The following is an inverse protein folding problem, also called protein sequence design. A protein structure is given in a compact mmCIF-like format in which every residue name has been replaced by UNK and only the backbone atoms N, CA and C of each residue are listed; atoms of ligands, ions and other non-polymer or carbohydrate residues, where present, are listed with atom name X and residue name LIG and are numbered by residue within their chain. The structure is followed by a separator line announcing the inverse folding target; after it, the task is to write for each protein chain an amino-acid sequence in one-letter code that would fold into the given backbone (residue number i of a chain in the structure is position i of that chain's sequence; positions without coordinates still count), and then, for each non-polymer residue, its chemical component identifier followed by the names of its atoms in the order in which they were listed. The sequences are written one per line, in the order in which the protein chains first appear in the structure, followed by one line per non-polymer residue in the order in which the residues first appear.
data_IF_791528543692
#
_entry.id   IF_791528543692
#
_cell.length_a   1.000
_cell.length_b   1.000
_cell.length_c   1.000
_cell.angle_alpha   90.00
_cell.angle_beta   90.00
_cell.angle_gamma   90.00
#
_symmetry.space_group_name_H-M   'P 1'
#
loop_
_entity.id
_entity.type
_entity.pdbx_description
1 polymer ?
#
# COMPACT_ATOMS: atom_id res chain seq x y z
N UNK A 1 37.43 59.79 -32.19
CA UNK A 1 35.99 59.00 -32.79
C UNK A 1 37.28 57.37 -33.44
N UNK A 2 36.45 56.75 -33.61
CA UNK A 2 36.90 55.20 -33.76
C UNK A 2 37.55 54.27 -32.35
N UNK A 3 35.95 53.40 -31.52
CA UNK A 3 35.05 53.05 -31.94
C UNK A 3 35.54 51.51 -31.01
N UNK A 4 34.59 51.35 -29.80
CA UNK A 4 35.34 49.88 -29.30
C UNK A 4 34.31 48.66 -30.17
N UNK A 5 35.19 47.54 -29.73
CA UNK A 5 34.31 46.47 -30.60
C UNK A 5 35.00 45.17 -29.33
N UNK A 6 33.13 44.81 -29.14
CA UNK A 6 33.28 43.94 -27.50
C UNK A 6 33.31 42.17 -28.63
N UNK A 7 34.09 41.33 -27.90
CA UNK A 7 34.18 40.35 -28.75
C UNK A 7 32.80 39.28 -27.70
N UNK A 8 32.01 38.96 -28.35
CA UNK A 8 31.48 38.24 -27.54
C UNK A 8 31.99 37.06 -27.89
N UNK A 9 31.54 36.25 -26.46
CA UNK A 9 32.23 34.92 -26.04
C UNK A 9 30.55 33.78 -26.23
N UNK A 10 30.22 33.38 -27.49
CA UNK A 10 29.06 32.04 -27.63
C UNK A 10 29.93 30.91 -26.31
N UNK A 11 28.42 30.27 -25.71
CA UNK A 11 29.06 28.61 -25.28
C UNK A 11 28.23 28.39 -24.34
N UNK A 12 27.85 27.78 -23.74
CA UNK A 12 27.37 26.29 -24.42
C UNK A 12 25.69 25.96 -23.96
N UNK A 13 24.93 24.78 -24.83
CA UNK A 13 24.28 24.34 -24.29
C UNK A 13 24.07 23.48 -23.34
N UNK A 14 23.38 23.03 -22.36
CA UNK A 14 23.62 21.95 -21.47
C UNK A 14 22.29 21.73 -20.63
N UNK A 15 21.47 21.89 -20.97
CA UNK A 15 20.07 21.63 -20.07
C UNK A 15 19.91 19.89 -19.88
N UNK A 16 20.09 19.39 -18.37
CA UNK A 16 19.48 18.12 -18.19
C UNK A 16 17.93 18.01 -18.12
N UNK A 17 17.83 17.30 -19.51
CA UNK A 17 16.60 16.33 -19.34
C UNK A 17 16.58 15.56 -18.46
N UNK A 18 16.09 15.54 -17.58
CA UNK A 18 15.76 14.50 -16.64
C UNK A 18 15.03 13.24 -17.15
N UNK A 19 15.57 12.41 -17.97
CA UNK A 19 14.95 11.36 -18.24
C UNK A 19 13.26 10.85 -16.93
N UNK A 20 12.44 10.61 -17.58
CA UNK A 20 11.55 10.40 -17.01
C UNK A 20 11.27 9.52 -16.90
N UNK A 21 11.59 8.08 -16.35
CA UNK A 21 11.22 6.64 -16.35
C UNK A 21 9.97 6.61 -17.18
N UNK A 22 9.52 5.67 -18.03
CA UNK A 22 8.50 4.96 -18.40
C UNK A 22 7.45 4.52 -17.47
N UNK A 23 6.54 4.98 -16.89
CA UNK A 23 5.40 4.63 -16.04
C UNK A 23 5.55 3.26 -16.56
N UNK A 24 5.34 2.30 -15.77
CA UNK A 24 5.29 0.46 -16.65
C UNK A 24 3.59 0.34 -16.74
N UNK A 25 3.02 0.67 -17.76
CA UNK A 25 1.97 -0.25 -18.56
C UNK A 25 1.90 -1.51 -17.71
N UNK A 26 2.05 -1.94 -17.05
CA UNK A 26 1.60 -3.08 -15.95
C UNK A 26 1.04 -2.63 -14.52
N UNK A 27 0.01 -2.75 -14.06
CA UNK A 27 -0.76 -2.30 -13.08
C UNK A 27 0.00 -2.38 -11.49
N UNK A 28 -0.57 -2.31 -10.37
CA UNK A 28 0.80 -1.70 -9.16
C UNK A 28 1.31 -3.13 -9.12
N UNK A 29 2.64 -3.08 -8.44
CA UNK A 29 3.82 -4.01 -8.28
C UNK A 29 2.80 -4.90 -6.67
N UNK A 30 2.33 -4.33 -5.99
CA UNK A 30 1.38 -4.91 -5.09
C UNK A 30 0.11 -4.66 -5.00
N UNK A 31 -0.89 -5.44 -4.73
CA UNK A 31 -2.12 -5.25 -5.08
C UNK A 31 -3.02 -5.21 -3.57
N UNK A 32 -4.42 -4.93 -3.34
CA UNK A 32 -4.91 -4.93 -2.75
C UNK A 32 -5.82 -6.19 -3.19
N UNK A 33 -6.29 -7.35 -2.59
CA UNK A 33 -7.20 -8.62 -3.42
C UNK A 33 -8.10 -8.72 -2.43
N UNK A 34 -8.16 -8.49 -1.44
CA UNK A 34 -9.34 -8.58 -0.04
C UNK A 34 -9.07 -7.88 1.07
N UNK A 35 -10.82 -7.68 1.04
CA UNK A 35 -10.87 -7.06 2.27
C UNK A 35 -12.29 -7.50 3.12
N UNK A 36 -11.61 -8.38 4.16
CA UNK A 36 -12.50 -9.12 5.00
C UNK A 36 -12.55 -8.56 6.26
N UNK A 37 -14.23 -7.64 5.84
CA UNK A 37 -14.59 -6.73 6.94
C UNK A 37 -15.92 -6.81 8.01
N UNK A 38 -16.94 -7.86 7.68
CA UNK A 38 -17.36 -8.47 8.38
C UNK A 38 -17.95 -10.05 8.69
N UNK A 39 -16.77 -10.40 9.22
CA UNK A 39 -17.18 -12.09 9.65
C UNK A 39 -18.20 -12.82 10.63
N UNK A 40 -18.44 -13.71 9.95
CA UNK A 40 -19.94 -14.36 11.08
C UNK A 40 -20.11 -14.74 12.14
N UNK A 41 -20.58 -14.08 12.79
CA UNK A 41 -21.37 -14.29 14.39
C UNK A 41 -20.97 -12.75 14.66
N UNK A 42 -21.34 -13.15 16.00
CA UNK A 42 -21.23 -11.16 16.62
C UNK A 42 -20.00 -10.85 17.26
N UNK A 43 -20.05 -9.36 17.00
CA UNK A 43 -18.89 -8.81 17.15
C UNK A 43 -18.30 -8.51 18.86
N UNK A 44 -17.81 -9.88 19.55
CA UNK A 44 -17.41 -9.55 20.70
C UNK A 44 -16.35 -9.00 21.07
N UNK A 45 -15.17 -8.01 20.26
CA UNK A 45 -13.71 -7.88 20.39
C UNK A 45 -13.31 -8.32 21.28
N UNK A 46 -12.91 -9.36 21.11
CA UNK A 46 -11.93 -10.57 21.44
C UNK A 46 -10.95 -10.12 20.37
N UNK A 47 -9.45 -10.65 21.03
CA UNK A 47 -8.62 -10.94 19.96
C UNK A 47 -8.86 -12.25 19.34
N UNK A 48 -9.54 -12.79 19.30
CA UNK A 48 -9.92 -13.82 18.10
C UNK A 48 -10.87 -13.59 17.14
N UNK A 49 -11.59 -12.55 17.31
CA UNK A 49 -12.85 -11.99 16.11
C UNK A 49 -12.27 -10.84 15.79
N UNK A 50 -11.47 -10.03 16.40
CA UNK A 50 -10.50 -9.06 15.40
C UNK A 50 -9.58 -9.47 14.71
N UNK A 51 -8.88 -10.82 15.12
CA UNK A 51 -8.42 -10.89 13.94
C UNK A 51 -9.28 -11.92 12.84
N UNK A 52 -10.36 -12.19 12.66
CA UNK A 52 -11.19 -12.99 11.70
C UNK A 52 -11.40 -11.47 9.89
N UNK A 53 -11.20 -10.50 11.03
CA UNK A 53 -10.60 -9.02 9.69
C UNK A 53 -9.33 -9.09 9.45
N UNK A 54 -9.30 -9.04 8.53
CA UNK A 54 -8.23 -8.58 7.15
C UNK A 54 -7.93 -8.03 6.28
N UNK A 55 -7.19 -7.34 5.82
CA UNK A 55 -6.87 -7.25 4.57
C UNK A 55 -5.93 -8.14 3.83
N UNK A 56 -5.87 -8.51 2.80
CA UNK A 56 -4.54 -9.17 1.94
C UNK A 56 -4.12 -8.85 0.69
N UNK A 57 -3.14 -8.73 0.40
CA UNK A 57 -1.93 -8.57 -0.42
C UNK A 57 -1.47 -9.37 -0.94
N UNK A 58 -1.47 -9.12 -2.36
CA UNK A 58 -0.55 -10.04 -3.45
C UNK A 58 0.42 -9.05 -4.16
N UNK A 59 1.93 -9.98 -4.08
CA UNK A 59 3.05 -9.65 -5.53
C UNK A 59 2.91 -9.78 -6.44
N UNK A 60 2.15 -9.47 -7.47
CA UNK A 60 1.82 -9.60 -8.59
C UNK A 60 3.20 -9.77 -9.81
N UNK A 61 4.38 -9.38 -9.12
CA UNK A 61 5.50 -9.23 -10.09
C UNK A 61 6.10 -10.55 -9.96
N UNK A 62 7.33 -10.72 -10.85
CA UNK A 62 8.08 -12.07 -10.87
C UNK A 62 9.88 -12.18 -9.83
N UNK A 63 9.53 -10.97 -9.52
CA UNK A 63 10.56 -10.74 -8.42
C UNK A 63 10.06 -10.61 -6.99
N UNK A 64 10.79 -10.98 -5.83
CA UNK A 64 10.49 -10.85 -4.32
C UNK A 64 10.13 -9.33 -4.31
N UNK A 65 9.42 -8.77 -3.26
CA UNK A 65 8.56 -7.00 -2.76
C UNK A 65 9.28 -7.14 -1.21
N UNK A 66 9.95 -6.16 -1.20
CA UNK A 66 10.11 -5.80 0.01
C UNK A 66 9.21 -4.64 0.56
N UNK A 67 8.31 -5.64 1.74
CA UNK A 67 7.17 -4.18 2.32
C UNK A 67 7.80 -3.30 3.22
N UNK A 68 9.18 -3.19 3.69
CA UNK A 68 9.57 -2.61 4.64
C UNK A 68 9.36 -1.10 4.47
N UNK A 69 8.55 -0.23 5.30
CA UNK A 69 8.01 0.92 5.23
C UNK A 69 6.69 1.19 4.30
N UNK A 70 6.53 0.17 3.97
CA UNK A 70 5.24 0.01 2.76
C UNK A 70 3.87 0.47 3.71
N UNK A 71 3.02 0.87 3.59
CA UNK A 71 1.79 1.22 4.60
C UNK A 71 0.56 1.29 4.28
N UNK A 72 -0.67 0.68 4.67
CA UNK A 72 -1.75 1.22 4.32
C UNK A 72 -2.56 2.11 5.30
N UNK A 73 -3.81 2.76 4.90
CA UNK A 73 -5.13 3.05 5.97
C UNK A 73 -6.27 3.09 5.33
N UNK A 74 -7.26 2.96 5.76
CA UNK A 74 -8.61 2.88 5.64
C UNK A 74 -8.94 4.53 5.65
N UNK A 75 -10.65 4.57 5.71
CA UNK A 75 -11.05 6.10 5.15
C UNK A 75 -11.08 6.89 6.46
N UNK A 76 -11.25 6.13 7.53
CA UNK A 76 -11.09 6.86 8.97
C UNK A 76 -9.18 7.43 9.70
N UNK A 77 -8.25 6.93 8.80
CA UNK A 77 -7.07 7.15 9.40
C UNK A 77 -6.31 6.05 10.04
N UNK A 78 -7.24 4.86 10.67
CA UNK A 78 -6.07 3.96 10.93
C UNK A 78 -5.31 3.64 10.11
N UNK A 79 -4.04 3.06 10.45
CA UNK A 79 -2.54 2.93 9.45
C UNK A 79 -2.21 2.01 10.24
N UNK A 80 -1.69 0.88 9.47
CA UNK A 80 -0.91 0.26 9.65
C UNK A 80 0.38 0.46 8.14
N UNK A 81 1.66 -0.04 9.40
CA UNK A 81 3.25 0.02 9.15
C UNK A 81 3.47 -1.09 8.44
N UNK A 82 4.48 -2.13 7.84
CA UNK A 82 5.15 -2.62 7.55
C UNK A 82 6.30 -2.33 8.74
N UNK A 83 6.61 -2.87 9.68
CA UNK A 83 8.19 -2.85 10.47
C UNK A 83 8.97 -3.75 9.62
N UNK A 84 10.39 -3.55 9.91
CA UNK A 84 11.16 -4.72 9.36
C UNK A 84 11.11 -4.85 7.81
N UNK A 85 12.21 -6.06 8.00
CA UNK A 85 12.23 -6.49 6.59
C UNK A 85 11.50 -7.42 6.66
N UNK A 86 10.75 -7.33 5.27
CA UNK A 86 9.42 -8.47 5.04
C UNK A 86 8.80 -8.79 3.31
N UNK A 87 9.66 -9.73 3.28
CA UNK A 87 9.93 -9.95 1.63
C UNK A 87 8.80 -10.72 1.33
N UNK A 88 8.05 -10.22 0.34
CA UNK A 88 6.54 -11.02 -0.20
C UNK A 88 7.23 -11.90 -1.33
N UNK A 89 7.52 -13.04 -1.56
CA UNK A 89 7.82 -13.87 -2.95
C UNK A 89 7.02 -13.46 -4.02
N UNK A 90 7.18 -13.63 -5.58
CA UNK A 90 7.26 -13.53 -6.58
C UNK A 90 5.48 -14.21 -6.23
N UNK A 91 4.33 -14.11 -6.62
CA UNK A 91 3.07 -14.63 -7.01
C UNK A 91 2.76 -14.96 -5.90
N UNK A 92 2.93 -14.16 -4.75
CA UNK A 92 2.69 -14.69 -3.17
C UNK A 92 1.84 -13.38 -2.40
N UNK A 93 0.77 -14.21 -1.66
CA UNK A 93 -0.23 -13.32 -0.61
C UNK A 93 0.55 -13.18 0.70
N UNK A 94 0.02 -11.97 1.31
CA UNK A 94 0.41 -11.70 2.45
C UNK A 94 -0.85 -11.57 3.23
N UNK A 95 -1.19 -12.02 4.44
CA UNK A 95 -2.48 -11.33 5.33
C UNK A 95 -2.04 -10.49 6.02
N UNK A 96 -2.96 -9.30 6.47
CA UNK A 96 -2.52 -8.62 7.64
C UNK A 96 -4.00 -8.58 8.11
N UNK A 97 -3.96 -9.43 9.41
CA UNK A 97 -4.89 -9.46 10.63
C UNK A 97 -4.92 -8.48 11.35
N UNK A 98 -6.26 -7.92 11.63
CA UNK A 98 -6.37 -6.19 12.39
C UNK A 98 -6.14 -6.64 13.73
N UNK A 99 -5.85 -7.86 14.30
CA UNK A 99 -5.94 -8.07 15.86
C UNK A 99 -4.10 -8.33 16.35
N UNK A 100 -3.76 -9.05 17.57
CA UNK A 100 -2.93 -9.21 17.90
C UNK A 100 -2.57 -10.15 17.71
N UNK A 101 -0.94 -10.68 17.61
CA UNK A 101 -0.58 -12.18 16.80
C UNK A 101 0.81 -12.20 17.01
N UNK A 102 1.70 -13.14 16.72
CA UNK A 102 2.97 -13.22 15.98
C UNK A 102 3.25 -13.53 14.42
N UNK A 103 3.86 -12.17 13.97
CA UNK A 103 4.52 -11.86 12.67
C UNK A 103 4.55 -13.43 12.24
N UNK A 104 4.67 -13.95 10.83
CA UNK A 104 5.18 -15.16 10.14
C UNK A 104 5.50 -14.33 8.82
N UNK A 105 6.28 -15.35 8.65
CA UNK A 105 6.35 -15.50 6.28
C UNK A 105 5.25 -14.40 5.59
N UNK A 106 4.02 -14.95 6.20
CA UNK A 106 2.82 -14.83 5.53
C UNK A 106 1.58 -13.89 5.86
N UNK A 107 1.95 -14.15 7.23
CA UNK A 107 0.89 -13.01 8.11
C UNK A 107 1.60 -12.37 8.97
N UNK A 108 0.70 -10.84 9.24
CA UNK A 108 1.05 -9.94 10.13
C UNK A 108 0.00 -9.53 10.69
N UNK A 109 0.32 -9.03 12.01
CA UNK A 109 -0.75 -8.62 12.86
C UNK A 109 -0.42 -6.93 12.66
N UNK A 110 -1.78 -6.17 12.93
CA UNK A 110 -2.18 -4.74 13.35
C UNK A 110 -1.49 -4.45 14.76
N UNK A 111 -2.16 -5.45 15.26
CA UNK A 111 -1.99 -5.44 17.07
C UNK A 111 -3.26 -4.26 17.52
N UNK A 112 -4.43 -4.12 16.68
CA UNK A 112 -5.48 -3.23 16.84
C UNK A 112 -6.17 -4.28 18.11
N UNK A 113 -6.87 -3.50 19.22
CA UNK A 113 -7.84 -3.49 20.15
C UNK A 113 -9.46 -3.79 19.75
N UNK A 114 -9.32 -3.20 18.61
CA UNK A 114 -11.00 -2.92 18.29
C UNK A 114 -10.66 -3.52 16.61
N UNK A 115 -12.01 -3.56 15.82
CA UNK A 115 -12.19 -4.04 14.39
C UNK A 115 -11.89 -2.42 13.74
N UNK A 116 -11.40 -2.51 12.41
CA UNK A 116 -11.14 -1.09 11.98
C UNK A 116 -11.47 -1.06 10.39
N UNK A 117 -12.72 -2.35 9.42
CA UNK A 117 -12.97 -2.44 8.75
C UNK A 117 -14.24 -1.82 8.98
N UNK A 118 -15.36 -1.44 8.39
CA UNK A 118 -16.62 -1.08 8.49
C UNK A 118 -17.51 -2.15 8.13
N UNK A 119 -18.77 -2.68 8.62
CA UNK A 119 -19.44 -3.95 8.02
C UNK A 119 -20.43 -3.01 7.52
N UNK A 120 -20.77 -1.65 7.54
CA UNK A 120 -22.04 -1.04 7.21
C UNK A 120 -21.37 0.10 6.32
N UNK A 121 -22.34 0.81 5.43
CA UNK A 121 -21.53 2.44 5.07
C UNK A 121 -20.62 2.04 3.78
N UNK A 122 -19.50 2.85 3.95
CA UNK A 122 -18.31 2.91 2.83
C UNK A 122 -17.01 3.07 3.40
N UNK A 123 -16.28 2.18 3.47
CA UNK A 123 -14.78 2.18 3.68
C UNK A 123 -14.12 2.10 2.18
N UNK A 124 -12.69 2.20 2.48
CA UNK A 124 -11.55 2.77 1.91
C UNK A 124 -10.18 1.87 2.03
N UNK A 125 -9.22 1.00 1.45
CA UNK A 125 -7.75 1.11 1.97
C UNK A 125 -7.45 1.57 0.49
N UNK A 126 -6.22 2.17 1.21
CA UNK A 126 -5.27 3.29 0.14
C UNK A 126 -3.70 2.22 1.04
N UNK A 127 -2.95 1.57 -0.49
CA UNK A 127 -2.23 1.34 0.20
C UNK A 127 -0.86 2.33 -0.34
N UNK A 128 0.64 2.45 -0.17
CA UNK A 128 1.42 3.47 -0.16
C UNK A 128 2.59 2.62 -0.28
N UNK A 129 3.79 3.23 -0.94
CA UNK A 129 5.19 2.43 -0.78
C UNK A 129 6.14 3.42 0.00
N UNK A 130 7.22 3.32 0.24
CA UNK A 130 7.46 3.91 1.04
C UNK A 130 8.17 5.73 1.01
N UNK A 131 8.41 6.06 -0.25
CA UNK A 131 8.32 7.15 -0.64
C UNK A 131 6.50 8.14 -1.16
N UNK A 132 5.47 7.62 -0.10
CA UNK A 132 4.10 8.03 -0.30
C UNK A 132 3.37 8.09 -1.50
N UNK A 133 4.02 7.12 -2.43
CA UNK A 133 3.08 7.17 -3.69
C UNK A 133 1.86 5.72 -3.16
N UNK A 134 1.00 6.38 -4.14
CA UNK A 134 -0.23 5.57 -3.71
C UNK A 134 0.06 4.15 -5.15
N UNK A 135 -0.14 3.40 -4.55
CA UNK A 135 0.27 2.15 -4.88
C UNK A 135 -0.65 1.60 -5.67
N UNK A 136 -2.26 1.48 -4.80
CA UNK A 136 -3.55 0.20 -5.01
C UNK A 136 -4.44 1.25 -4.08
N UNK A 137 -5.36 1.36 -4.09
CA UNK A 137 -7.05 1.37 -3.64
C UNK A 137 -8.42 0.57 -3.71
N UNK A 138 -8.55 0.03 -2.62
CA UNK A 138 -9.91 -1.09 -3.18
C UNK A 138 -11.09 -0.30 -2.16
N UNK A 139 -11.82 0.07 -2.78
CA UNK A 139 -13.18 0.64 -2.08
C UNK A 139 -14.28 0.01 -1.94
N UNK A 140 -15.61 -0.40 -0.91
CA UNK A 140 -16.66 -1.14 -0.79
C UNK A 140 -17.42 -0.37 -0.39
N UNK A 141 -18.46 -0.82 -0.15
CA UNK A 141 -19.66 -0.12 0.21
C UNK A 141 -20.33 -1.50 1.17
N UNK A 142 -20.48 -1.47 2.85
CA UNK A 142 -20.74 -2.34 3.47
C UNK A 142 -21.81 -3.02 3.14
N UNK A 143 -22.31 -4.17 4.03
CA UNK A 143 -23.80 -5.25 4.32
C UNK A 143 -23.38 -6.41 3.28
N UNK A 144 -21.84 -7.12 2.90
CA UNK A 144 -21.43 -8.13 2.86
C UNK A 144 -20.73 -8.94 3.91
N UNK A 145 -19.86 -9.57 3.37
CA UNK A 145 -18.76 -10.24 4.51
C UNK A 145 -16.94 -9.85 4.57
N UNK A 146 -17.23 -9.35 2.76
CA UNK A 146 -15.87 -9.15 2.31
C UNK A 146 -16.00 -8.57 0.52
N UNK A 147 -14.90 -7.49 0.27
CA UNK A 147 -14.60 -7.04 -0.83
C UNK A 147 -13.50 -7.75 -1.66
N UNK A 148 -13.74 -8.05 -2.66
CA UNK A 148 -12.71 -8.77 -3.91
C UNK A 148 -12.45 -7.30 -4.31
N UNK A 149 -11.16 -7.46 -4.47
CA UNK A 149 -10.14 -6.03 -5.19
C UNK A 149 -9.47 -7.45 -6.16
#
# INVERSE_FOLDING_TARGET
MVRAVLALALGATGGAVAATAPAEAGGPAVMITKIYYDPPGTDTRTNAKINQEYIELWNRRVLPTNLYKWWFKDAHGHKYTFTGTFLVQPNRRVVVRTGKGTNTSTTRYWGMGNYVWNNTGTDTARLYNPNNQLIDTCAYTGGGVYKTC
#
